data_IF_450087871794
#
_entry.id   IF_450087871794
#
_cell.length_a   1.000
_cell.length_b   1.000
_cell.length_c   1.000
_cell.angle_alpha   90.00
_cell.angle_beta   90.00
_cell.angle_gamma   90.00
#
_symmetry.space_group_name_H-M   'P 1'
#
loop_
_entity.id
_entity.type
_entity.pdbx_description
1 polymer ?
#
# COMPACT_ATOMS: atom_id res chain seq x y z
N UNK A 1 12.80 -5.99 8.52
CA UNK A 1 12.34 -4.58 8.43
C UNK A 1 11.05 -4.43 8.73
N UNK A 2 10.74 -3.31 10.01
CA UNK A 2 8.89 -3.12 9.74
C UNK A 2 8.48 -2.53 9.02
N UNK A 3 7.53 -2.96 8.02
CA UNK A 3 6.99 -2.39 7.41
C UNK A 3 6.85 -0.96 6.54
N UNK A 4 6.43 -0.16 8.75
CA UNK A 4 5.58 0.99 8.77
C UNK A 4 7.47 1.82 8.18
N UNK A 5 8.70 1.05 8.60
CA UNK A 5 9.63 1.94 8.50
C UNK A 5 9.78 1.95 6.94
N UNK A 6 9.79 1.08 6.11
CA UNK A 6 9.99 1.19 4.40
C UNK A 6 8.83 1.86 4.25
N UNK A 7 7.26 2.05 4.55
CA UNK A 7 6.84 2.69 3.96
C UNK A 7 7.19 4.29 4.32
N UNK A 8 7.73 5.06 5.38
CA UNK A 8 7.96 5.85 5.67
C UNK A 8 9.02 6.26 4.73
N UNK A 9 10.33 5.47 4.89
CA UNK A 9 11.05 5.20 3.87
C UNK A 9 10.66 5.66 2.51
N UNK A 10 9.86 4.96 2.02
CA UNK A 10 9.09 5.35 0.33
C UNK A 10 8.72 6.54 0.27
N UNK A 11 8.17 7.13 1.35
CA UNK A 11 7.36 8.24 1.42
C UNK A 11 8.55 9.29 0.98
N UNK A 12 10.06 9.63 1.71
CA UNK A 12 10.83 10.45 1.58
C UNK A 12 11.56 10.52 0.55
N UNK A 13 11.99 9.14 -0.33
CA UNK A 13 12.94 8.66 -0.71
C UNK A 13 12.69 9.05 -2.31
N UNK A 14 13.29 10.12 -3.04
CA UNK A 14 12.96 10.64 -4.04
C UNK A 14 14.05 9.82 -5.17
N UNK A 15 15.23 9.03 -4.31
CA UNK A 15 15.88 8.24 -5.17
C UNK A 15 15.82 6.88 -5.76
N UNK A 16 14.28 6.15 -5.12
CA UNK A 16 14.11 5.04 -5.50
C UNK A 16 13.38 5.13 -6.66
N UNK A 17 13.29 3.79 -7.34
CA UNK A 17 12.83 3.23 -8.47
C UNK A 17 11.22 3.53 -8.08
N UNK A 18 10.77 4.04 -8.96
CA UNK A 18 9.27 3.92 -9.22
C UNK A 18 8.37 3.19 -9.01
N UNK A 19 8.55 1.85 -9.27
CA UNK A 19 8.02 0.67 -9.26
C UNK A 19 8.62 0.15 -7.67
N UNK A 20 9.71 0.23 -7.62
CA UNK A 20 9.90 -0.58 -5.78
C UNK A 20 8.87 0.44 -5.22
N UNK A 21 8.77 1.70 -5.20
CA UNK A 21 8.56 2.76 -4.04
C UNK A 21 6.95 2.62 -4.56
N UNK A 22 6.31 2.32 -5.72
CA UNK A 22 4.97 1.96 -5.31
C UNK A 22 4.90 0.88 -5.05
N UNK A 23 5.53 -0.09 -4.76
CA UNK A 23 4.95 -1.80 -4.51
C UNK A 23 5.70 -1.75 -2.98
N UNK A 24 6.09 -0.89 -2.39
CA UNK A 24 6.40 -0.69 -1.12
C UNK A 24 4.97 0.39 -0.39
N UNK A 25 4.10 1.13 -0.84
CA UNK A 25 3.08 2.06 -0.99
C UNK A 25 2.18 1.28 -0.63
N UNK A 26 1.94 0.26 -1.77
CA UNK A 26 0.82 -0.46 -1.91
C UNK A 26 0.99 -1.90 -1.21
N UNK A 27 1.37 -1.71 -0.72
CA UNK A 27 1.58 -3.06 0.44
C UNK A 27 1.50 -2.22 1.76
N UNK A 28 1.87 -1.09 1.99
CA UNK A 28 1.46 -0.42 3.12
C UNK A 28 0.13 -0.17 3.31
N UNK A 29 -0.71 0.39 1.84
CA UNK A 29 -2.01 0.36 1.55
C UNK A 29 -2.70 -0.12 2.16
N UNK A 30 -2.60 -1.38 1.54
CA UNK A 30 -2.94 -2.86 1.96
C UNK A 30 -3.28 -3.40 3.30
N UNK A 31 -2.07 -3.06 4.35
CA UNK A 31 -2.21 -3.48 5.61
C UNK A 31 -3.37 -2.64 6.43
N UNK A 32 -3.12 -0.94 6.04
CA UNK A 32 -4.02 -0.13 6.84
C UNK A 32 -5.33 -0.38 6.48
N UNK A 33 -5.72 -0.38 5.06
CA UNK A 33 -7.12 -0.86 4.95
C UNK A 33 -7.46 -2.50 5.77
N UNK A 34 -6.43 -3.12 5.61
CA UNK A 34 -7.21 -4.36 6.57
C UNK A 34 -7.39 -3.65 8.04
N UNK A 35 -6.40 -3.03 8.09
CA UNK A 35 -6.58 -2.66 9.50
C UNK A 35 -7.60 -1.99 10.29
N UNK A 36 -8.27 -0.87 8.88
CA UNK A 36 -9.18 -0.36 9.12
C UNK A 36 -10.97 -1.20 9.08
N UNK A 37 -10.89 -2.55 9.05
CA UNK A 37 -11.97 -2.93 8.42
C UNK A 37 -11.83 -4.02 9.78
N UNK A 38 -13.43 -4.26 10.46
CA UNK A 38 -13.80 -4.95 10.79
C UNK A 38 -13.17 -6.69 11.34
N UNK A 39 -12.57 -7.32 12.24
CA UNK A 39 -12.37 -8.56 12.39
C UNK A 39 -13.40 -9.68 11.14
N UNK A 40 -12.64 -10.20 10.47
CA UNK A 40 -13.04 -11.20 9.65
C UNK A 40 -13.23 -10.71 8.34
N UNK A 41 -13.07 -9.70 7.96
CA UNK A 41 -13.48 -8.75 6.62
C UNK A 41 -12.01 -8.66 6.06
N UNK A 42 -11.81 -8.70 4.68
CA UNK A 42 -10.48 -8.59 3.75
C UNK A 42 -10.89 -7.41 3.13
N UNK A 43 -9.40 -6.41 2.80
CA UNK A 43 -9.78 -5.65 1.90
C UNK A 43 -9.83 -5.85 0.51
N UNK A 44 -10.51 -5.27 -0.08
CA UNK A 44 -10.38 -5.38 -1.85
C UNK A 44 -9.07 -4.45 -2.42
N UNK A 45 -9.29 -4.64 -3.74
CA UNK A 45 -8.18 -3.83 -4.50
C UNK A 45 -8.71 -2.29 -4.67
N UNK A 46 -9.88 -2.03 -4.06
CA UNK A 46 -10.29 -0.70 -4.56
C UNK A 46 -10.32 -0.07 -2.99
N UNK A 47 -10.33 -0.87 -1.80
CA UNK A 47 -10.00 -0.25 -0.64
C UNK A 47 -8.81 -0.30 -0.89
N UNK A 48 -7.70 -0.78 -0.97
CA UNK A 48 -6.26 -0.72 -1.38
C UNK A 48 -5.86 0.72 -2.01
N UNK A 49 -6.36 0.81 -3.26
CA UNK A 49 -6.38 2.04 -4.26
C UNK A 49 -6.93 3.42 -3.52
N UNK A 50 -8.23 3.24 -2.81
CA UNK A 50 -8.35 4.41 -1.98
C UNK A 50 -7.58 4.78 -1.37
N UNK A 51 -6.78 3.93 -0.41
CA UNK A 51 -6.07 4.16 0.89
C UNK A 51 -4.50 4.20 0.39
N UNK A 52 -4.11 4.18 -0.60
CA UNK A 52 -2.92 4.79 -1.39
C UNK A 52 -3.21 6.08 -1.80
N UNK A 53 -4.14 6.33 -2.04
CA UNK A 53 -4.54 7.95 -3.03
C UNK A 53 -4.64 8.68 -1.60
N UNK A 54 -5.67 8.14 -0.65
CA UNK A 54 -5.91 9.22 0.85
C UNK A 54 -4.78 9.25 1.78
N UNK A 55 -4.04 8.70 1.65
CA UNK A 55 -2.83 8.19 2.82
C UNK A 55 -1.59 8.68 2.47
N UNK A 56 -1.26 8.17 1.43
CA UNK A 56 -0.15 8.34 0.93
C UNK A 56 0.06 9.24 -0.41
N UNK A 57 -0.85 9.77 -0.64
CA UNK A 57 -0.89 10.67 -2.28
C UNK A 57 -0.39 9.97 -3.55
N UNK A 58 -0.44 8.46 -3.70
CA UNK A 58 -0.10 8.05 -4.68
C UNK A 58 -1.51 7.18 -5.59
N UNK A 59 -1.05 6.88 -7.21
CA UNK A 59 -1.97 5.77 -7.79
C UNK A 59 -1.31 5.34 -8.16
N UNK A 60 -2.37 4.14 -7.71
CA UNK A 60 -1.61 2.39 -7.85
C UNK A 60 -2.66 2.29 -9.17
N UNK A 61 -2.68 1.13 -10.36
CA UNK A 61 -3.43 0.24 -10.88
C UNK A 61 -4.32 -1.37 -9.99
N UNK A 62 -5.02 -1.75 -10.34
CA UNK A 62 -5.66 -2.79 -10.09
C UNK A 62 -4.68 -3.78 -10.23
N UNK A 63 -3.81 -4.09 -10.46
CA UNK A 63 -2.66 -5.40 -10.60
C UNK A 63 -1.82 -4.80 -9.81
N UNK A 64 -1.19 -3.88 -9.25
CA UNK A 64 -0.67 -4.00 -8.43
C UNK A 64 -1.63 -3.66 -6.92
N UNK A 65 -2.38 -2.93 -6.72
CA UNK A 65 -3.10 -3.80 -5.82
C UNK A 65 -3.79 -4.98 -5.12
N UNK A 66 -4.20 -5.79 -6.39
CA UNK A 66 -3.84 -7.11 -6.08
C UNK A 66 -2.95 -8.37 -5.26
N UNK A 67 -1.52 -7.21 -6.53
CA UNK A 67 0.25 -8.25 -5.71
C UNK A 67 0.08 -7.62 -4.49
N UNK A 68 -0.29 -6.70 -3.81
CA UNK A 68 -0.10 -5.92 -2.15
C UNK A 68 -1.03 -6.76 -1.57
N UNK A 69 -2.07 -7.12 -1.58
CA UNK A 69 -2.56 -7.89 -1.19
C UNK A 69 -2.80 -9.43 -1.08
N UNK A 70 -1.70 -9.75 -2.06
CA UNK A 70 -0.92 -11.26 -1.98
C UNK A 70 -0.46 -11.24 -0.77
N UNK A 71 0.71 -10.08 -0.79
CA UNK A 71 1.82 -10.29 0.13
C UNK A 71 1.67 -9.32 1.69
N UNK A 72 0.34 -9.54 2.13
CA UNK A 72 0.38 -8.62 3.16
C UNK A 72 -0.52 -9.87 3.66
#
# INVERSE_FOLDING_TARGET
MMLWRLVLAALQDDTLDEERRLAILARGAARLAAHRLPEGRRPTADDVMRVAFEEFAVVIDAAQARTALRQG
#
